data_IF_619716541060
#
_entry.id   IF_619716541060
#
_cell.length_a   1.000
_cell.length_b   1.000
_cell.length_c   1.000
_cell.angle_alpha   90.00
_cell.angle_beta   90.00
_cell.angle_gamma   90.00
#
_symmetry.space_group_name_H-M   'P 1'
#
loop_
_entity.id
_entity.type
_entity.pdbx_description
1 polymer ?
#
# COMPACT_ATOMS: atom_id res chain seq x y z
N UNK A 1 -10.17 6.19 1.77
CA UNK A 1 -9.45 6.42 2.55
C UNK A 1 -8.55 5.59 2.86
N UNK A 2 -7.11 6.07 3.00
CA UNK A 2 -5.79 5.74 3.17
C UNK A 2 -5.64 4.32 3.81
N UNK A 3 -5.03 3.39 3.10
CA UNK A 3 -4.44 1.85 3.95
C UNK A 3 -2.66 2.15 3.78
N UNK A 4 -2.23 1.74 4.88
CA UNK A 4 -0.86 1.91 4.61
C UNK A 4 -0.04 0.84 5.36
N UNK A 5 0.82 0.02 4.93
CA UNK A 5 1.87 -0.34 5.36
C UNK A 5 3.37 0.09 5.72
N UNK A 6 3.89 -0.23 7.18
CA UNK A 6 4.91 0.34 7.02
C UNK A 6 6.22 -0.57 7.32
N UNK A 7 7.29 -0.61 6.76
CA UNK A 7 8.45 -1.74 6.65
C UNK A 7 9.27 -0.99 7.02
N UNK A 8 10.59 -1.76 6.92
CA UNK A 8 12.04 -1.44 7.18
C UNK A 8 12.70 -0.89 5.79
N UNK A 9 12.00 -1.36 4.96
CA UNK A 9 12.61 -1.19 3.79
C UNK A 9 11.57 -0.04 2.61
N UNK A 10 9.92 -0.39 2.75
CA UNK A 10 9.17 0.58 2.48
C UNK A 10 8.04 1.37 2.87
N UNK A 11 7.27 1.90 2.63
CA UNK A 11 6.20 2.96 2.62
C UNK A 11 5.18 2.58 1.63
N UNK A 12 4.02 1.45 1.98
CA UNK A 12 3.61 1.93 0.82
C UNK A 12 1.65 2.15 1.52
N UNK A 13 1.31 2.39 0.13
CA UNK A 13 -0.29 3.18 0.64
C UNK A 13 -1.52 3.12 -0.67
N UNK A 14 -2.13 2.56 0.35
CA UNK A 14 -3.68 2.58 -1.40
C UNK A 14 -4.68 3.50 -0.80
N UNK A 15 -4.86 4.09 -1.36
CA UNK A 15 -6.16 5.25 -1.60
C UNK A 15 -7.61 4.58 -2.34
N UNK A 16 -8.49 4.27 -1.20
CA UNK A 16 -9.56 3.13 -1.87
C UNK A 16 -10.62 4.04 -1.38
N UNK A 17 -12.02 3.31 -1.70
CA UNK A 17 -13.31 3.55 -1.62
C UNK A 17 -13.55 3.36 0.05
N UNK A 18 -14.42 3.79 0.81
CA UNK A 18 -14.45 3.60 1.83
C UNK A 18 -16.04 3.78 2.34
N UNK A 19 -17.11 3.00 2.79
CA UNK A 19 -18.51 3.07 2.86
C UNK A 19 -18.88 3.19 4.57
N UNK A 20 -18.48 4.53 4.60
CA UNK A 20 -19.18 4.14 5.93
C UNK A 20 -20.02 3.97 7.10
N UNK A 21 -20.91 3.63 6.33
CA UNK A 21 -22.40 2.39 6.70
C UNK A 21 -21.54 1.00 6.68
N UNK A 22 -21.18 0.47 7.90
CA UNK A 22 -21.24 -1.05 7.75
C UNK A 22 -19.58 -1.09 7.40
N UNK A 23 -18.61 -0.30 7.40
CA UNK A 23 -17.33 -0.53 7.18
C UNK A 23 -16.40 -0.83 6.64
N UNK A 24 -17.35 -0.76 5.32
CA UNK A 24 -16.34 -1.64 4.26
C UNK A 24 -15.34 -0.71 3.56
N UNK A 25 -14.06 -1.80 2.95
CA UNK A 25 -13.60 -1.52 1.84
C UNK A 25 -13.97 -1.56 0.50
N UNK A 26 -13.76 -0.93 -0.42
CA UNK A 26 -14.26 -1.19 -1.77
C UNK A 26 -12.82 -1.32 -2.66
N UNK A 27 -11.72 -2.46 -2.42
CA UNK A 27 -10.86 -2.44 -3.50
C UNK A 27 -10.47 -2.17 -4.82
N UNK A 28 -11.59 -2.62 -5.91
CA UNK A 28 -12.00 -2.41 -7.35
C UNK A 28 -11.88 -0.68 -7.06
N UNK A 29 -12.28 0.11 -6.33
CA UNK A 29 -12.96 1.62 -6.37
C UNK A 29 -11.11 2.18 -6.10
N UNK A 30 -10.24 2.00 -6.98
CA UNK A 30 -8.93 2.75 -6.23
C UNK A 30 -9.02 4.37 -6.71
N UNK A 31 -8.22 5.09 -6.18
CA UNK A 31 -7.81 6.82 -5.88
C UNK A 31 -6.64 7.01 -6.50
N UNK A 32 -5.84 6.26 -5.71
CA UNK A 32 -3.77 5.96 -6.26
C UNK A 32 -3.57 5.46 -5.14
N UNK A 33 -1.73 4.91 -5.32
CA UNK A 33 -1.55 4.61 -4.81
C UNK A 33 -0.11 5.03 -4.49
N UNK A 34 0.62 4.63 -3.23
CA UNK A 34 1.66 5.34 -2.95
C UNK A 34 3.00 4.38 -2.66
N UNK A 35 4.02 4.65 -3.02
CA UNK A 35 5.27 3.51 -2.76
C UNK A 35 6.17 4.45 -2.47
N UNK A 36 7.01 4.23 -1.25
CA UNK A 36 8.36 4.90 -1.06
C UNK A 36 9.77 3.92 -0.53
N UNK A 37 10.69 4.22 -0.88
CA UNK A 37 11.52 3.00 -0.35
C UNK A 37 12.59 3.68 0.76
N UNK A 38 12.17 3.46 2.08
CA UNK A 38 12.43 4.55 2.81
C UNK A 38 14.28 4.39 2.96
N UNK A 39 14.93 3.43 2.72
CA UNK A 39 16.26 3.44 2.58
C UNK A 39 17.20 4.50 1.63
N UNK A 40 16.40 5.09 0.64
CA UNK A 40 16.85 5.69 -0.81
C UNK A 40 16.21 7.21 -0.83
N UNK A 41 14.78 7.26 -0.21
CA UNK A 41 13.78 8.15 -0.17
C UNK A 41 13.19 8.39 1.26
N UNK A 42 13.74 8.61 2.28
CA UNK A 42 13.53 8.78 3.50
C UNK A 42 12.53 9.60 3.74
N UNK A 43 12.54 10.74 3.29
CA UNK A 43 11.81 11.91 3.32
C UNK A 43 10.59 11.89 2.45
N UNK A 44 10.00 10.57 1.66
CA UNK A 44 9.12 10.33 0.99
C UNK A 44 8.35 11.53 -0.40
N UNK A 45 9.79 11.93 -0.86
CA UNK A 45 9.59 12.87 -1.97
C UNK A 45 9.39 12.27 -3.08
N UNK A 46 9.85 11.20 -3.77
CA UNK A 46 9.27 10.31 -4.41
C UNK A 46 8.61 8.83 -4.60
N UNK A 47 7.12 9.50 -5.18
CA UNK A 47 6.05 8.25 -5.30
C UNK A 47 6.03 7.69 -6.67
N UNK A 48 7.03 6.52 -6.19
CA UNK A 48 7.56 4.88 -7.22
C UNK A 48 6.76 4.52 -7.69
N UNK A 49 4.79 4.06 -7.14
CA UNK A 49 4.08 3.24 -7.45
C UNK A 49 3.79 2.79 -8.85
N UNK A 50 4.00 4.14 -9.64
CA UNK A 50 3.55 4.02 -11.38
C UNK A 50 4.80 3.49 -11.79
N UNK A 51 6.00 3.58 -11.54
CA UNK A 51 6.87 2.96 -12.19
C UNK A 51 6.94 1.41 -12.92
N UNK A 52 7.08 0.98 -13.63
CA UNK A 52 6.98 -0.10 -14.31
C UNK A 52 7.60 -1.01 -14.03
N UNK A 53 9.13 -0.67 -13.39
CA UNK A 53 9.81 -1.98 -12.42
C UNK A 53 9.66 -2.05 -10.88
N UNK A 54 8.63 -0.89 -10.03
CA UNK A 54 7.67 -1.23 -9.06
C UNK A 54 6.56 -2.25 -9.05
N UNK A 55 6.19 -2.57 -10.34
CA UNK A 55 4.63 -3.55 -10.66
C UNK A 55 4.89 -4.86 -9.97
N UNK A 56 5.96 -5.63 -10.29
CA UNK A 56 5.99 -6.45 -9.50
C UNK A 56 5.93 -6.42 -7.72
N UNK A 57 6.50 -5.79 -7.18
CA UNK A 57 6.72 -5.28 -5.95
C UNK A 57 5.06 -4.83 -5.14
N UNK A 58 4.69 -3.95 -6.07
CA UNK A 58 2.87 -3.06 -6.19
C UNK A 58 2.01 -4.41 -5.93
N UNK A 59 2.08 -5.46 -6.73
CA UNK A 59 1.21 -6.45 -6.56
C UNK A 59 1.48 -6.85 -5.55
N UNK A 60 2.84 -7.50 -4.81
CA UNK A 60 2.96 -7.90 -3.83
C UNK A 60 2.67 -7.22 -2.60
N UNK A 61 2.72 -6.08 -2.56
CA UNK A 61 2.65 -5.17 -1.36
C UNK A 61 0.63 -4.91 -0.83
N UNK A 62 0.26 -4.83 -2.05
CA UNK A 62 -1.23 -4.74 -2.64
C UNK A 62 -2.11 -6.22 -1.84
N UNK A 63 -1.31 -6.92 -2.84
CA UNK A 63 -1.90 -8.48 -1.93
C UNK A 63 -1.56 -8.38 -0.45
N UNK A 64 -0.55 -7.77 0.18
CA UNK A 64 -0.43 -8.46 1.65
C UNK A 64 -1.12 -7.12 2.59
N UNK A 65 -1.36 -6.12 2.07
CA UNK A 65 -2.37 -5.00 2.87
C UNK A 65 -3.69 -5.30 2.71
N UNK A 66 -3.93 -6.15 1.77
CA UNK A 66 -5.74 -6.37 1.51
C UNK A 66 -5.81 -7.97 2.16
N UNK A 67 -4.78 -8.34 2.39
CA UNK A 67 -4.83 -9.33 3.36
C UNK A 67 -5.28 -9.01 5.15
N UNK A 68 -4.08 -8.36 5.11
CA UNK A 68 -4.67 -7.39 6.24
C UNK A 68 -3.74 -8.10 7.62
N UNK A 69 -3.32 -7.85 8.54
CA UNK A 69 -2.76 -8.08 10.17
C UNK A 69 -3.16 -9.31 10.53
N UNK A 70 -4.07 -9.81 10.49
CA UNK A 70 -4.57 -11.38 10.47
C UNK A 70 -3.84 -12.48 9.39
N UNK A 71 -3.35 -12.08 8.42
CA UNK A 71 -2.51 -13.13 7.67
C UNK A 71 -1.16 -12.66 7.46
N UNK A 72 -0.69 -11.44 8.51
CA UNK A 72 0.70 -11.21 8.40
C UNK A 72 1.81 -12.08 9.21
N UNK A 73 2.67 -12.64 8.96
CA UNK A 73 3.22 -13.73 9.28
C UNK A 73 4.02 -13.43 10.48
N UNK A 74 4.64 -14.35 11.69
CA UNK A 74 5.53 -13.12 12.41
C UNK A 74 7.18 -13.73 11.63
N UNK A 75 7.89 -12.28 12.12
CA UNK A 75 8.91 -11.54 11.89
C UNK A 75 10.22 -12.77 12.33
#
# INVERSE_FOLDING_TARGET
>A
MGYSMWTADFHYTEWVSFIPKGYKIVWEESYGRELYFRTTDPDELNNVSLLESCFPLVMKLSKQLRLGWRNSLPN
#
